data_IF_078279358273
#
_entry.id   IF_078279358273
#
_cell.length_a   1.000
_cell.length_b   1.000
_cell.length_c   1.000
_cell.angle_alpha   90.00
_cell.angle_beta   90.00
_cell.angle_gamma   90.00
#
_symmetry.space_group_name_H-M   'P 1'
#
loop_
_entity.id
_entity.type
_entity.pdbx_description
1 polymer ?
#
# COMPACT_ATOMS: atom_id res chain seq x y z
N UNK A 1 -6.67 -8.98 -0.75
CA UNK A 1 -5.45 -8.51 -1.56
C UNK A 1 -5.77 -8.57 -3.02
N UNK A 2 -4.96 -8.71 -3.40
CA UNK A 2 -4.28 -8.88 -5.20
C UNK A 2 -3.35 -9.91 -5.26
N UNK A 3 -4.06 -11.11 -5.56
CA UNK A 3 -3.55 -12.32 -6.35
C UNK A 3 -2.43 -12.60 -7.16
N UNK A 4 -1.40 -13.30 -7.12
CA UNK A 4 -0.71 -13.61 -8.39
C UNK A 4 -1.16 -14.01 -9.64
N UNK A 5 -2.68 -14.42 -9.90
CA UNK A 5 -3.26 -14.54 -11.13
C UNK A 5 -3.77 -13.29 -11.63
N UNK A 6 -3.22 -11.97 -11.08
CA UNK A 6 -3.24 -11.11 -11.90
C UNK A 6 -2.72 -10.85 -13.02
N UNK A 7 -3.74 -10.79 -14.44
CA UNK A 7 -3.37 -10.43 -15.82
C UNK A 7 -3.00 -9.12 -16.01
N UNK A 8 -3.20 -8.03 -15.62
CA UNK A 8 -3.07 -6.46 -15.56
C UNK A 8 -4.34 -6.37 -16.68
N UNK A 9 -5.23 -6.76 -16.72
CA UNK A 9 -6.23 -5.89 -17.59
C UNK A 9 -7.19 -4.92 -17.57
N UNK A 10 -7.05 -4.00 -16.30
CA UNK A 10 -7.49 -3.20 -15.19
C UNK A 10 -8.89 -3.02 -15.53
N UNK A 11 -9.76 -4.05 -15.59
CA UNK A 11 -11.14 -4.08 -15.58
C UNK A 11 -11.80 -3.64 -14.19
N UNK A 12 -10.62 -4.27 -13.15
CA UNK A 12 -11.20 -3.98 -11.68
C UNK A 12 -10.61 -2.84 -11.32
N UNK A 13 -9.93 -1.92 -11.95
CA UNK A 13 -9.73 -0.71 -11.33
C UNK A 13 -10.62 0.34 -12.06
N UNK A 14 -11.23 0.17 -13.30
CA UNK A 14 -12.38 0.77 -14.13
C UNK A 14 -13.48 0.77 -13.55
N UNK A 15 -13.71 -0.53 -13.09
CA UNK A 15 -15.51 -0.51 -12.28
C UNK A 15 -15.20 -0.74 -10.60
N UNK A 16 -14.57 -0.08 -10.61
CA UNK A 16 -14.19 -0.34 -8.64
C UNK A 16 -14.95 1.50 -8.79
N UNK A 17 -16.04 1.14 -7.85
CA UNK A 17 -17.06 2.80 -7.38
C UNK A 17 -16.15 3.56 -6.70
N UNK A 18 -15.63 2.86 -5.45
CA UNK A 18 -14.81 3.85 -5.09
C UNK A 18 -13.63 4.38 -5.84
N UNK A 19 -12.66 4.24 -6.33
CA UNK A 19 -12.04 4.28 -7.26
C UNK A 19 -10.56 3.79 -6.27
N UNK A 20 -10.68 3.20 -5.60
CA UNK A 20 -9.77 2.48 -4.87
C UNK A 20 -8.45 1.55 -5.15
N UNK A 21 -8.40 1.04 -6.58
CA UNK A 21 -8.17 -0.01 -7.32
C UNK A 21 -7.21 0.67 -8.03
N UNK A 22 -5.63 0.88 -8.29
CA UNK A 22 -4.79 1.10 -9.08
C UNK A 22 -3.79 0.16 -9.98
N UNK A 23 -3.65 0.43 -10.91
CA UNK A 23 -2.55 -0.32 -11.90
C UNK A 23 -1.67 0.16 -11.83
N UNK A 24 -0.49 -0.21 -10.91
CA UNK A 24 1.24 -0.03 -10.87
C UNK A 24 2.13 -1.10 -11.21
N UNK A 25 3.09 -0.14 -11.68
CA UNK A 25 4.54 -1.28 -12.13
C UNK A 25 4.28 -1.46 -11.21
N UNK A 26 5.92 -2.87 -11.32
CA UNK A 26 6.69 -3.46 -10.12
C UNK A 26 7.49 -2.45 -9.85
N UNK A 27 7.70 -1.87 -8.58
CA UNK A 27 8.23 -1.10 -8.00
C UNK A 27 10.19 -1.32 -7.74
N UNK A 28 11.34 -0.53 -8.69
CA UNK A 28 12.53 -0.89 -8.40
C UNK A 28 12.91 -1.36 -7.47
N UNK A 29 14.31 -2.04 -7.62
CA UNK A 29 15.01 -2.27 -5.70
C UNK A 29 15.65 -1.71 -5.42
N UNK A 30 15.15 -0.89 -4.62
CA UNK A 30 16.16 0.38 -3.69
C UNK A 30 17.87 -0.60 -3.55
N UNK A 31 18.78 0.41 -3.50
CA UNK A 31 19.70 -0.14 -2.26
C UNK A 31 19.51 0.16 -0.97
N UNK A 32 20.80 -0.55 -0.77
CA UNK A 32 20.43 -0.88 1.00
C UNK A 32 20.44 0.28 1.66
N UNK A 33 20.18 0.60 3.02
CA UNK A 33 20.42 1.55 4.20
C UNK A 33 21.68 2.16 3.69
N UNK A 34 22.83 1.28 3.98
CA UNK A 34 24.30 1.93 4.06
C UNK A 34 24.89 1.76 3.06
N UNK A 35 24.29 1.29 2.28
CA UNK A 35 25.11 1.55 1.00
C UNK A 35 24.59 3.56 0.25
N UNK A 36 23.21 3.41 0.50
CA UNK A 36 22.44 4.75 0.59
C UNK A 36 23.61 6.47 1.71
N UNK A 37 23.72 5.64 2.88
CA UNK A 37 24.04 6.25 3.85
C UNK A 37 25.89 6.43 3.78
N UNK A 38 26.51 5.80 3.50
CA UNK A 38 28.00 6.09 3.34
C UNK A 38 28.38 6.18 2.14
N UNK A 39 27.45 6.02 0.80
CA UNK A 39 28.13 6.14 -0.65
C UNK A 39 26.92 7.10 -1.67
N UNK A 40 26.27 7.29 -1.05
CA UNK A 40 25.08 8.39 -1.56
C UNK A 40 24.11 7.68 -2.60
N UNK A 41 24.23 6.49 -2.50
CA UNK A 41 23.92 5.77 -3.13
C UNK A 41 22.44 5.36 -3.69
N UNK A 42 21.33 5.91 -4.62
CA UNK A 42 20.27 6.03 -4.78
C UNK A 42 19.20 6.79 -3.74
N UNK A 43 18.39 6.62 -3.82
CA UNK A 43 17.09 7.97 -2.66
C UNK A 43 17.13 7.07 -1.77
N UNK A 44 16.84 8.23 -0.49
CA UNK A 44 17.28 7.78 0.58
C UNK A 44 15.96 6.90 1.12
N UNK A 45 16.00 7.05 2.43
CA UNK A 45 14.90 6.42 3.23
C UNK A 45 13.49 7.14 2.96
N UNK A 46 12.45 5.52 2.56
CA UNK A 46 11.16 6.29 2.27
C UNK A 46 10.95 5.88 0.66
N UNK A 47 9.68 6.46 -0.07
CA UNK A 47 9.34 6.78 -1.01
C UNK A 47 10.31 7.55 -1.91
N UNK A 48 10.97 7.04 -3.41
CA UNK A 48 11.12 7.47 -4.25
C UNK A 48 10.69 8.76 -4.92
N UNK A 49 11.50 9.75 -5.50
CA UNK A 49 11.16 10.25 -6.25
C UNK A 49 10.38 9.88 -7.29
N UNK A 50 9.49 10.38 -8.67
CA UNK A 50 9.22 10.10 -9.62
C UNK A 50 10.12 10.09 -10.75
N UNK A 51 11.36 10.90 -10.29
CA UNK A 51 12.54 11.30 -11.53
C UNK A 51 13.02 9.50 -11.87
N UNK A 52 13.38 9.13 -10.40
CA UNK A 52 14.55 7.59 -10.07
C UNK A 52 13.50 6.90 -10.42
N UNK A 53 12.48 6.69 -10.42
CA UNK A 53 10.80 5.58 -10.22
C UNK A 53 11.16 5.36 -12.18
N UNK A 54 11.09 6.28 -12.65
CA UNK A 54 11.17 6.53 -14.26
C UNK A 54 12.53 6.24 -14.82
N UNK A 55 13.87 6.17 -14.10
CA UNK A 55 14.74 6.49 -14.73
C UNK A 55 15.14 4.67 -14.66
N UNK A 56 14.88 4.24 -13.59
CA UNK A 56 15.11 2.45 -12.90
C UNK A 56 13.82 1.76 -12.87
N UNK A 57 12.46 2.64 -13.36
CA UNK A 57 11.42 1.39 -13.84
C UNK A 57 11.83 0.45 -14.86
N UNK A 58 11.83 -1.14 -14.69
CA UNK A 58 12.34 -1.68 -15.70
C UNK A 58 11.32 -2.32 -16.86
N UNK A 59 10.21 -1.40 -16.69
CA UNK A 59 8.78 -1.82 -17.59
C UNK A 59 8.15 -3.14 -17.12
N UNK A 60 7.81 -3.17 -16.38
CA UNK A 60 6.61 -4.28 -15.97
C UNK A 60 5.31 -4.57 -16.28
N UNK A 61 4.54 -5.44 -16.74
CA UNK A 61 3.36 -5.27 -16.83
C UNK A 61 2.58 -5.25 -15.84
N UNK A 62 1.91 -4.00 -15.41
CA UNK A 62 1.12 -3.29 -14.69
C UNK A 62 0.15 -4.25 -13.99
N UNK A 63 0.09 -4.37 -12.70
CA UNK A 63 -0.59 -5.15 -11.81
C UNK A 63 -1.60 -3.93 -10.98
N UNK A 64 -2.90 -4.60 -10.50
CA UNK A 64 -3.58 -4.13 -9.43
C UNK A 64 -2.85 -4.31 -8.40
N UNK A 65 -3.09 -3.06 -7.53
CA UNK A 65 -2.79 -2.76 -6.26
C UNK A 65 -3.83 -2.25 -5.79
N UNK A 66 -4.20 -2.71 -4.30
CA UNK A 66 -5.18 -2.14 -3.36
C UNK A 66 -4.87 -2.50 -1.69
N UNK A 67 -5.73 -1.64 -1.22
CA UNK A 67 -5.04 -2.01 0.67
C UNK A 67 -5.87 -3.27 0.46
N UNK A 68 -4.86 -4.13 1.09
CA UNK A 68 -4.91 -5.61 1.16
C UNK A 68 -5.39 -5.97 2.90
N UNK A 69 -5.60 -4.65 3.61
CA UNK A 69 -5.82 -5.01 5.19
C UNK A 69 -4.58 -4.95 5.79
N UNK A 70 -3.80 -5.24 5.42
CA UNK A 70 -2.51 -5.33 6.36
C UNK A 70 -2.84 -6.89 6.27
N UNK A 71 -3.12 -7.65 5.69
CA UNK A 71 -3.39 -9.39 6.21
C UNK A 71 -1.93 -10.15 6.70
N UNK A 72 -1.02 -9.84 5.88
CA UNK A 72 0.18 -10.13 6.25
C UNK A 72 1.22 -9.38 7.60
N UNK A 73 0.53 -8.80 8.15
CA UNK A 73 1.43 -7.96 8.85
C UNK A 73 0.96 -8.27 10.40
N UNK A 74 1.82 -8.69 11.16
CA UNK A 74 1.66 -8.82 12.34
C UNK A 74 0.73 -8.40 13.50
N UNK A 75 1.43 -6.85 13.16
CA UNK A 75 0.75 -5.51 14.32
C UNK A 75 -0.48 -5.50 13.61
N UNK A 76 -1.15 -5.99 12.39
CA UNK A 76 -2.36 -5.55 12.09
C UNK A 76 -2.35 -4.31 10.99
N UNK A 77 -3.69 -3.77 11.02
CA UNK A 77 -3.55 -2.37 10.59
C UNK A 77 -2.80 -1.37 10.82
N UNK A 78 -2.05 -0.90 9.88
CA UNK A 78 -1.02 0.07 10.19
C UNK A 78 -1.41 1.19 10.35
N UNK A 79 -2.47 1.82 9.16
CA UNK A 79 -3.34 3.03 9.44
C UNK A 79 -4.12 3.18 11.05
N UNK A 80 -4.54 1.84 11.23
CA UNK A 80 -4.98 2.31 12.42
C UNK A 80 -4.27 2.21 13.75
N UNK A 81 -3.08 1.36 14.00
CA UNK A 81 -2.11 1.86 14.76
C UNK A 81 -1.42 3.25 14.89
N UNK A 82 -1.21 3.47 13.76
CA UNK A 82 -0.54 4.97 13.45
C UNK A 82 -1.33 5.86 13.35
N UNK A 83 -2.99 6.24 13.15
CA UNK A 83 -3.79 6.98 13.76
C UNK A 83 -3.48 7.55 14.83
N UNK A 84 -2.91 8.94 15.34
CA UNK A 84 -3.00 9.39 16.31
C UNK A 84 -4.48 9.87 17.15
N UNK A 85 -5.60 10.05 16.58
CA UNK A 85 -6.60 10.90 16.67
C UNK A 85 -7.45 9.61 17.20
N UNK A 86 -7.28 8.45 16.71
CA UNK A 86 -8.44 6.97 17.10
C UNK A 86 -9.33 7.29 15.17
N UNK A 87 -9.19 8.18 14.52
CA UNK A 87 -10.02 8.07 13.76
C UNK A 87 -10.41 6.23 12.41
N UNK A 88 -9.39 5.70 12.57
CA UNK A 88 -9.35 4.43 11.85
C UNK A 88 -9.52 3.82 13.06
N UNK A 89 -10.66 2.94 12.80
CA UNK A 89 -10.66 1.48 13.70
C UNK A 89 -11.11 0.51 12.79
N UNK A 90 -10.35 -0.90 13.07
CA UNK A 90 -11.14 -2.10 12.34
C UNK A 90 -11.22 -2.86 13.40
N UNK A 91 -12.68 -3.43 13.41
CA UNK A 91 -12.89 -3.97 14.59
C UNK A 91 -13.99 -5.05 13.85
N UNK A 92 -14.32 -6.33 14.60
CA UNK A 92 -15.34 -7.29 14.15
C UNK A 92 -16.76 -6.49 14.09
N UNK A 93 -17.52 -6.91 13.19
CA UNK A 93 -18.55 -6.90 12.61
C UNK A 93 -19.67 -6.60 13.71
N UNK A 94 -19.41 -7.93 14.56
CA UNK A 94 -20.03 -8.20 16.36
C UNK A 94 -19.93 -6.83 17.01
N UNK A 95 -18.60 -6.81 17.19
CA UNK A 95 -18.16 -5.28 18.20
C UNK A 95 -18.71 -3.83 17.45
N UNK A 96 -18.87 -4.02 16.27
CA UNK A 96 -19.09 -2.38 15.69
C UNK A 96 -20.27 -1.97 16.18
N UNK A 97 -21.62 -2.61 16.17
CA UNK A 97 -22.33 -2.41 16.68
C UNK A 97 -22.48 -1.74 18.57
N UNK A 98 -21.68 -2.30 18.72
CA UNK A 98 -21.38 -1.81 19.96
C UNK A 98 -20.68 -0.61 20.11
N UNK A 99 -20.02 0.05 19.17
CA UNK A 99 -18.86 0.99 19.09
C UNK A 99 -20.04 2.16 19.35
N UNK A 100 -20.89 1.91 17.80
CA UNK A 100 -21.49 2.66 17.51
C UNK A 100 -22.71 2.96 18.03
N UNK A 101 -23.13 2.17 18.79
CA UNK A 101 -24.28 2.35 20.13
C UNK A 101 -23.73 3.35 21.14
N UNK A 102 -23.15 3.34 21.51
CA UNK A 102 -22.19 3.86 22.40
C UNK A 102 -21.54 5.56 22.68
N UNK A 103 -21.60 5.76 21.40
CA UNK A 103 -21.32 7.00 20.99
C UNK A 103 -20.63 7.47 21.15
N UNK A 104 -19.11 6.86 20.90
CA UNK A 104 -18.20 7.22 20.45
C UNK A 104 -17.40 7.56 19.49
#
# INVERSE_FOLDING_TARGET
>A
YVSDSCIGCGNCERNCPYGVIHMAAPQPKKPGLLQWLLFGRGPGPGQPDAEWLAAQGKGGAKKAVKCDMCKDIEGGASCVRACPTGAALRVNPSEFFKIVSQGR
#
